data_IF_051210733685
#
_entry.id   IF_051210733685
#
_cell.length_a   1.000
_cell.length_b   1.000
_cell.length_c   1.000
_cell.angle_alpha   90.00
_cell.angle_beta   90.00
_cell.angle_gamma   90.00
#
_symmetry.space_group_name_H-M   'P 1'
#
loop_
_entity.id
_entity.type
_entity.pdbx_description
1 polymer ?
#
# COMPACT_ATOMS: atom_id res chain seq x y z
N UNK A 1 -1.86 9.56 16.17
CA UNK A 1 -3.35 8.95 16.42
C UNK A 1 -4.31 9.48 14.68
N UNK A 2 -4.46 9.12 13.94
CA UNK A 2 -5.31 10.03 12.57
C UNK A 2 -6.35 9.49 12.54
N UNK A 3 -7.43 10.24 12.37
CA UNK A 3 -8.90 9.41 11.33
C UNK A 3 -9.27 9.88 10.22
N UNK A 4 -9.92 8.90 10.01
CA UNK A 4 -10.03 8.65 8.39
C UNK A 4 -11.54 9.02 8.49
N UNK A 5 -12.19 10.39 7.58
CA UNK A 5 -13.57 10.62 7.57
C UNK A 5 -14.67 9.82 6.53
N UNK A 6 -14.96 9.11 6.88
CA UNK A 6 -16.26 8.32 6.44
C UNK A 6 -17.55 8.71 6.67
N UNK A 7 -18.06 9.56 7.75
CA UNK A 7 -19.25 9.10 8.19
C UNK A 7 -19.24 8.11 9.71
N UNK A 8 -20.59 7.85 9.33
CA UNK A 8 -20.60 6.49 10.26
C UNK A 8 -19.63 5.21 9.95
N UNK A 9 -18.88 5.17 8.49
CA UNK A 9 -17.89 4.37 8.26
C UNK A 9 -16.65 4.68 9.12
N UNK A 10 -16.13 6.17 9.45
CA UNK A 10 -15.12 6.63 10.23
C UNK A 10 -14.11 5.76 11.09
N UNK A 11 -13.15 5.88 11.11
CA UNK A 11 -12.27 4.71 11.53
C UNK A 11 -11.10 5.54 12.13
N UNK A 12 -10.53 5.03 13.15
CA UNK A 12 -8.85 5.50 13.38
C UNK A 12 -7.54 4.53 13.26
N UNK A 13 -6.56 4.79 13.11
CA UNK A 13 -5.08 4.82 12.65
C UNK A 13 -4.26 5.24 14.07
N UNK A 14 -3.92 3.97 14.27
CA UNK A 14 -3.30 4.66 15.66
C UNK A 14 -1.60 3.99 15.17
N UNK A 15 -0.40 4.92 15.56
CA UNK A 15 0.59 4.78 15.28
C UNK A 15 1.39 4.89 16.31
N UNK A 16 2.34 4.28 16.81
CA UNK A 16 3.11 3.88 18.40
C UNK A 16 3.80 2.54 17.88
N UNK A 17 5.18 2.41 19.13
CA UNK A 17 5.52 1.34 19.17
C UNK A 17 4.76 0.64 20.23
N UNK A 18 5.09 -0.96 20.12
CA UNK A 18 4.46 -1.43 21.19
C UNK A 18 3.22 -1.48 21.26
N UNK A 19 2.09 -0.81 20.52
CA UNK A 19 0.03 -0.76 20.01
C UNK A 19 -0.20 -2.24 20.12
N UNK A 20 0.70 -3.40 19.67
CA UNK A 20 0.28 -4.61 19.71
C UNK A 20 0.05 -5.03 21.03
N UNK A 21 0.57 -4.61 21.65
CA UNK A 21 0.00 -5.42 23.26
C UNK A 21 -1.23 -4.96 23.78
N UNK A 22 -1.84 -4.04 22.83
CA UNK A 22 -2.68 -3.27 23.45
C UNK A 22 -3.96 -3.24 22.47
N UNK A 23 -3.69 -4.62 21.89
CA UNK A 23 -4.53 -5.04 20.61
C UNK A 23 -5.71 -5.28 20.96
N UNK A 24 -6.01 -5.79 22.31
CA UNK A 24 -7.53 -6.77 22.58
C UNK A 24 -8.40 -5.37 23.40
N UNK A 25 -7.05 -4.83 24.14
CA UNK A 25 -8.16 -3.62 24.40
C UNK A 25 -8.49 -2.46 23.52
N UNK A 26 -7.99 -2.60 22.53
CA UNK A 26 -8.04 -1.63 21.54
C UNK A 26 -9.83 -2.31 20.46
N UNK A 27 -9.58 -3.41 20.56
CA UNK A 27 -10.99 -3.94 20.09
C UNK A 27 -12.22 -4.34 20.91
N UNK A 28 -11.85 -4.24 22.56
CA UNK A 28 -12.76 -4.22 23.01
C UNK A 28 -13.44 -3.00 23.53
N UNK A 29 -12.98 -1.48 23.33
CA UNK A 29 -13.59 -0.62 23.44
C UNK A 29 -13.84 -0.13 22.16
N UNK A 30 -14.12 -0.85 21.00
CA UNK A 30 -14.73 -0.87 20.02
C UNK A 30 -16.60 -1.82 19.68
N UNK A 31 -16.80 -2.64 21.12
CA UNK A 31 -17.65 -3.22 20.99
C UNK A 31 -17.53 -4.35 20.14
N UNK A 32 -16.11 -4.64 19.57
CA UNK A 32 -16.20 -6.31 18.61
C UNK A 32 -16.72 -7.26 19.09
N UNK A 33 -17.63 -8.68 18.84
CA UNK A 33 -17.69 -9.61 19.26
C UNK A 33 -17.00 -10.28 20.31
N UNK A 34 -17.04 -11.50 20.42
CA UNK A 34 -16.24 -12.52 21.84
C UNK A 34 -15.35 -13.02 20.69
N UNK A 35 -15.72 -13.44 19.83
CA UNK A 35 -14.88 -14.52 18.74
C UNK A 35 -14.39 -13.62 17.59
N UNK A 36 -13.39 -14.01 17.53
CA UNK A 36 -12.72 -13.31 16.20
C UNK A 36 -11.28 -14.67 15.92
N UNK A 37 -11.07 -14.23 14.36
CA UNK A 37 -10.02 -15.05 13.62
C UNK A 37 -8.62 -14.04 13.30
N UNK A 38 -7.27 -14.73 13.74
CA UNK A 38 -6.18 -13.63 13.04
C UNK A 38 -6.01 -14.51 12.00
N UNK A 39 -5.68 -13.85 10.75
CA UNK A 39 -5.41 -14.36 9.42
C UNK A 39 -3.94 -13.72 9.84
N UNK A 40 -3.10 -14.46 9.43
CA UNK A 40 -1.43 -13.92 8.80
C UNK A 40 -0.79 -14.85 8.05
N UNK A 41 0.56 -14.57 7.51
CA UNK A 41 0.83 -15.35 6.84
C UNK A 41 2.26 -15.49 7.54
N UNK A 42 2.65 -16.98 7.07
CA UNK A 42 3.85 -17.93 7.10
C UNK A 42 5.14 -17.00 8.13
N UNK A 43 5.54 -16.06 7.60
CA UNK A 43 6.81 -14.68 7.76
C UNK A 43 6.47 -14.34 9.30
N UNK A 44 4.95 -13.65 8.81
CA UNK A 44 4.51 -12.51 10.24
C UNK A 44 4.62 -13.12 11.14
N UNK A 45 3.86 -14.38 11.27
CA UNK A 45 3.26 -15.05 12.22
C UNK A 45 4.11 -15.37 13.17
N UNK A 46 5.19 -16.16 12.39
CA UNK A 46 6.57 -16.35 13.52
C UNK A 46 6.93 -15.11 14.66
N UNK A 47 6.49 -14.00 14.07
CA UNK A 47 6.65 -13.09 15.24
C UNK A 47 5.85 -12.59 16.05
N UNK A 48 4.73 -11.99 15.32
CA UNK A 48 3.68 -11.58 15.95
C UNK A 48 2.59 -12.20 16.10
N UNK A 49 2.45 -13.33 15.65
CA UNK A 49 1.14 -13.97 15.84
C UNK A 49 0.58 -14.21 17.57
N UNK A 50 1.74 -14.71 18.46
CA UNK A 50 1.78 -15.19 19.74
C UNK A 50 1.35 -14.10 20.34
N UNK A 51 1.97 -12.38 20.24
CA UNK A 51 1.80 -11.52 20.92
C UNK A 51 0.53 -10.84 20.90
N UNK A 52 -0.57 -11.27 19.86
CA UNK A 52 -1.48 -10.42 18.80
C UNK A 52 -2.71 -11.34 19.66
N UNK A 53 -2.24 -13.10 19.82
CA UNK A 53 -3.41 -13.95 20.47
C UNK A 53 -3.31 -13.36 22.18
N UNK A 54 -2.28 -13.23 22.68
CA UNK A 54 -2.35 -13.38 24.07
C UNK A 54 -2.57 -12.28 24.56
N UNK A 55 -2.60 -10.95 23.50
CA UNK A 55 -3.77 -9.47 23.57
C UNK A 55 -4.88 -9.69 23.70
N UNK A 56 -5.78 -10.26 22.67
CA UNK A 56 -6.73 -10.88 22.46
C UNK A 56 -7.35 -11.54 23.77
N UNK A 57 -6.85 -12.68 23.87
CA UNK A 57 -7.38 -13.49 25.01
C UNK A 57 -7.21 -12.89 25.86
N UNK A 58 -6.55 -11.93 26.63
CA UNK A 58 -6.16 -10.82 27.98
C UNK A 58 -7.47 -10.04 28.29
N UNK A 59 -8.07 -9.76 26.73
CA UNK A 59 -9.27 -9.16 26.99
C UNK A 59 -10.42 -9.34 26.90
N UNK A 60 -10.26 -11.12 26.95
CA UNK A 60 -12.06 -11.94 26.90
C UNK A 60 -12.01 -12.47 25.51
N UNK A 61 -11.02 -12.20 24.28
CA UNK A 61 -11.72 -12.75 23.21
C UNK A 61 -11.56 -14.14 22.90
N UNK A 62 -12.58 -15.12 22.16
CA UNK A 62 -12.15 -16.51 21.65
C UNK A 62 -11.28 -16.25 20.56
N UNK A 63 -9.48 -15.87 20.07
CA UNK A 63 -9.35 -15.80 18.67
C UNK A 63 -9.27 -17.33 18.32
N UNK A 64 -9.18 -17.63 17.49
CA UNK A 64 -8.34 -18.47 16.67
C UNK A 64 -7.32 -18.25 15.62
N UNK A 65 -6.47 -19.15 15.15
CA UNK A 65 -5.10 -18.40 14.33
C UNK A 65 -5.58 -19.08 12.81
N UNK A 66 -5.46 -18.22 11.86
CA UNK A 66 -5.82 -18.93 9.78
C UNK A 66 -4.20 -18.17 9.86
N UNK A 67 -3.87 -19.43 9.12
CA UNK A 67 -1.87 -19.34 9.20
C UNK A 67 -1.95 -19.27 7.00
N UNK A 68 -1.55 -18.36 6.32
CA UNK A 68 -1.92 -18.59 5.21
C UNK A 68 -0.30 -18.51 4.72
N UNK A 69 -0.06 -19.06 3.18
CA UNK A 69 1.44 -19.26 2.60
C UNK A 69 1.49 -17.39 2.56
N UNK A 70 3.15 -17.39 2.53
CA UNK A 70 3.82 -15.71 2.48
C UNK A 70 3.53 -15.39 0.67
N UNK A 71 3.86 -14.31 0.86
CA UNK A 71 4.03 -13.60 -0.78
C UNK A 71 2.30 -13.52 -1.61
N UNK A 72 2.71 -13.08 -2.79
CA UNK A 72 1.64 -12.14 -3.42
C UNK A 72 0.81 -13.27 -4.20
N UNK A 73 1.57 -14.83 -4.13
CA UNK A 73 0.55 -16.04 -4.82
C UNK A 73 -0.23 -16.85 -3.78
N UNK A 74 -0.21 -15.71 -2.68
CA UNK A 74 -1.38 -16.47 -1.46
C UNK A 74 -3.01 -15.73 -2.16
N UNK A 75 -2.56 -14.45 -2.72
CA UNK A 75 -3.61 -13.81 -2.92
C UNK A 75 -4.97 -13.82 -3.79
N UNK A 76 -5.46 -15.11 -3.39
CA UNK A 76 -5.92 -15.99 -4.44
C UNK A 76 -7.32 -16.26 -3.54
N UNK A 77 -8.48 -16.45 -5.03
CA UNK A 77 -9.56 -17.12 -4.21
C UNK A 77 -9.46 -18.74 -3.42
N UNK A 78 -8.18 -19.07 -4.00
CA UNK A 78 -8.61 -20.98 -3.13
C UNK A 78 -7.77 -20.33 -1.93
N UNK A 79 -7.19 -19.29 -1.60
CA UNK A 79 -6.93 -19.10 -0.25
C UNK A 79 -7.91 -18.39 0.70
N UNK A 80 -8.94 -17.81 -0.10
CA UNK A 80 -10.21 -17.14 0.50
C UNK A 80 -10.73 -18.55 0.78
N UNK A 81 -10.87 -19.30 -0.33
CA UNK A 81 -11.54 -20.47 0.12
C UNK A 81 -11.36 -21.32 1.85
N UNK A 82 -10.44 -21.39 1.53
CA UNK A 82 -9.63 -22.12 2.73
C UNK A 82 -9.68 -21.61 4.38
N UNK A 83 -9.86 -19.87 3.78
CA UNK A 83 -10.43 -18.98 5.16
C UNK A 83 -11.51 -19.78 5.61
N UNK A 84 -12.39 -19.16 4.38
CA UNK A 84 -14.16 -19.74 5.17
C UNK A 84 -14.00 -20.90 5.97
N UNK A 85 -13.38 -22.19 5.03
CA UNK A 85 -13.68 -22.96 6.20
C UNK A 85 -12.99 -23.13 7.08
N UNK A 86 -11.93 -22.34 7.59
CA UNK A 86 -11.10 -22.47 8.64
C UNK A 86 -12.75 -21.48 9.61
N UNK A 87 -12.79 -20.56 8.95
CA UNK A 87 -13.81 -19.54 10.00
C UNK A 87 -14.94 -20.30 10.15
N UNK A 88 -15.87 -20.92 9.69
CA UNK A 88 -16.82 -21.89 9.41
C UNK A 88 -16.77 -23.27 10.69
N UNK A 89 -15.38 -23.86 10.72
CA UNK A 89 -15.00 -24.72 11.45
C UNK A 89 -15.57 -24.41 13.07
N UNK A 90 -14.68 -22.62 13.32
CA UNK A 90 -14.59 -22.35 14.18
C UNK A 90 -15.65 -21.67 14.66
N UNK A 91 -16.63 -21.61 13.80
CA UNK A 91 -17.93 -21.19 14.31
C UNK A 91 -18.07 -19.77 14.62
N UNK A 92 -17.60 -19.17 13.63
CA UNK A 92 -17.77 -17.91 13.46
C UNK A 92 -18.88 -17.07 13.23
N UNK A 93 -19.47 -16.06 13.60
CA UNK A 93 -20.45 -15.28 13.20
C UNK A 93 -20.90 -14.78 13.19
N UNK A 94 -21.36 -13.48 12.73
CA UNK A 94 -21.95 -11.82 11.92
C UNK A 94 -21.01 -11.02 13.42
N UNK A 95 -21.20 -11.70 14.66
CA UNK A 95 -20.63 -10.33 15.53
C UNK A 95 -19.20 -10.74 15.62
N UNK A 96 -18.81 -11.22 15.05
CA UNK A 96 -17.08 -11.73 14.83
C UNK A 96 -16.15 -11.23 14.20
N UNK A 97 -15.26 -10.81 14.40
CA UNK A 97 -14.28 -9.55 13.54
C UNK A 97 -13.14 -10.84 13.18
N UNK A 98 -12.52 -10.19 11.99
CA UNK A 98 -10.68 -10.45 11.58
C UNK A 98 -9.74 -10.08 12.23
N UNK A 99 -8.90 -10.02 12.32
CA UNK A 99 -7.52 -9.26 12.69
C UNK A 99 -6.83 -9.81 11.16
N UNK A 100 -6.46 -8.76 10.48
CA UNK A 100 -5.76 -8.64 9.39
C UNK A 100 -3.89 -8.55 10.03
N UNK A 101 -3.02 -9.28 10.37
CA UNK A 101 -1.84 -9.75 10.97
C UNK A 101 -0.84 -9.76 9.89
N UNK A 102 -0.12 -8.42 8.91
CA UNK A 102 0.53 -8.76 7.96
C UNK A 102 0.91 -7.72 7.22
N UNK A 103 1.23 -7.67 6.26
CA UNK A 103 1.52 -6.78 4.74
C UNK A 103 0.19 -6.49 4.14
N UNK A 104 0.76 -6.02 3.44
CA UNK A 104 -0.36 -5.63 2.25
C UNK A 104 -1.29 -6.90 1.61
N UNK A 105 -0.73 -7.91 1.36
CA UNK A 105 -0.79 -9.20 0.76
C UNK A 105 -2.37 -9.41 1.53
N UNK A 106 -1.34 -9.69 3.04
CA UNK A 106 -2.60 -10.58 4.31
C UNK A 106 -3.84 -8.85 4.11
N UNK A 107 -3.48 -7.75 4.22
CA UNK A 107 -4.39 -6.52 4.80
C UNK A 107 -5.26 -6.83 3.31
N UNK A 108 -5.08 -7.19 2.12
CA UNK A 108 -6.03 -7.71 1.29
C UNK A 108 -7.13 -8.89 1.19
N UNK A 109 -6.35 -9.33 1.23
CA UNK A 109 -6.89 -11.09 1.44
C UNK A 109 -7.74 -11.04 2.78
N UNK A 110 -7.61 -10.53 3.51
CA UNK A 110 -8.04 -10.91 5.15
C UNK A 110 -9.40 -9.61 5.12
N UNK A 111 -9.23 -8.68 4.09
CA UNK A 111 -10.36 -7.77 4.69
C UNK A 111 -11.08 -8.00 3.02
N UNK A 112 -11.03 -8.69 2.29
CA UNK A 112 -11.86 -9.45 1.50
C UNK A 112 -12.75 -10.85 2.16
N UNK A 113 -11.80 -11.37 2.74
CA UNK A 113 -12.75 -12.62 3.48
C UNK A 113 -13.57 -11.99 4.31
N UNK A 114 -13.18 -10.29 5.08
CA UNK A 114 -14.01 -10.12 6.34
C UNK A 114 -14.99 -9.41 5.56
N UNK A 115 -15.17 -8.90 4.11
CA UNK A 115 -16.24 -8.20 3.37
C UNK A 115 -17.10 -9.02 3.04
N UNK A 116 -16.48 -10.50 2.74
CA UNK A 116 -17.40 -11.47 2.03
C UNK A 116 -18.10 -12.51 2.75
N UNK A 117 -17.69 -13.24 4.07
CA UNK A 117 -17.78 -14.17 4.77
C UNK A 117 -19.04 -13.72 5.27
N UNK A 118 -20.46 -14.03 6.03
CA UNK A 118 -21.62 -13.93 6.37
C UNK A 118 -22.53 -12.81 5.93
N UNK A 119 -21.74 -12.43 4.41
CA UNK A 119 -22.17 -10.75 3.81
C UNK A 119 -21.72 -9.42 4.78
N UNK A 120 -20.24 -9.88 5.09
CA UNK A 120 -19.41 -8.82 6.09
C UNK A 120 -19.63 -9.14 7.53
N UNK A 121 -18.47 -9.60 7.92
CA UNK A 121 -18.04 -9.14 9.36
C UNK A 121 -16.79 -7.81 9.55
N UNK A 122 -16.69 -7.65 10.90
CA UNK A 122 -16.15 -6.60 11.31
C UNK A 122 -13.87 -6.90 10.73
N UNK A 123 -13.63 -6.17 10.51
CA UNK A 123 -12.37 -6.59 10.71
C UNK A 123 -11.15 -5.03 11.47
N UNK A 124 -9.85 -5.89 11.98
CA UNK A 124 -9.06 -4.80 12.07
C UNK A 124 -7.90 -5.36 11.43
N UNK A 125 -7.12 -3.90 11.20
CA UNK A 125 -6.12 -4.27 10.14
C UNK A 125 -4.81 -3.68 11.26
N UNK A 126 -4.02 -5.09 11.09
CA UNK A 126 -2.44 -4.47 11.86
C UNK A 126 -1.00 -4.96 10.37
N UNK A 127 -0.92 -4.15 9.97
CA UNK A 127 -0.18 -3.65 9.34
C UNK A 127 1.20 -3.72 9.67
N UNK A 128 2.39 -4.84 9.11
CA UNK A 128 3.78 -5.11 9.38
C UNK A 128 4.60 -4.58 8.65
N UNK A 129 4.14 -4.14 7.49
CA UNK A 129 5.12 -3.46 6.53
C UNK A 129 5.36 -1.98 6.81
N UNK A 130 6.42 -1.18 5.97
CA UNK A 130 6.49 0.12 5.92
C UNK A 130 5.44 0.46 4.71
N UNK A 131 5.05 -0.07 3.61
CA UNK A 131 4.23 -0.09 2.45
C UNK A 131 2.55 -0.27 2.75
N UNK A 132 2.24 -1.21 3.84
CA UNK A 132 1.18 -1.50 4.54
C UNK A 132 0.71 -0.23 5.80
N UNK A 133 1.31 0.06 6.61
CA UNK A 133 1.72 0.62 7.14
C UNK A 133 1.02 2.23 6.46
N UNK A 134 1.93 2.74 5.87
CA UNK A 134 1.70 4.18 5.07
C UNK A 134 0.78 3.87 4.01
N UNK A 135 0.12 2.90 3.37
CA UNK A 135 -0.50 2.91 1.96
C UNK A 135 -1.86 1.73 2.26
N UNK A 136 -1.75 0.40 2.14
CA UNK A 136 -1.96 -0.50 1.64
C UNK A 136 -3.84 -0.69 3.07
N UNK A 137 -3.08 -0.18 4.03
CA UNK A 137 -4.25 -0.65 5.29
C UNK A 137 -5.18 0.75 5.25
N UNK A 138 -5.38 1.85 4.38
CA UNK A 138 -5.85 2.97 4.69
C UNK A 138 -6.95 3.01 2.65
N UNK A 139 -8.00 3.24 2.95
CA UNK A 139 -9.17 3.52 2.53
C UNK A 139 -9.90 2.48 1.75
N UNK A 140 -9.76 1.09 2.47
CA UNK A 140 -10.71 0.11 2.46
C UNK A 140 -10.78 -0.80 1.50
N UNK A 141 -9.39 -0.75 0.20
CA UNK A 141 -9.35 -1.22 -0.84
C UNK A 141 -9.19 -2.96 -0.66
N UNK A 142 -9.68 -3.97 -0.60
CA UNK A 142 -9.72 -5.32 -0.25
C UNK A 142 -10.07 -6.12 -1.38
N UNK A 143 -8.87 -7.40 -1.68
CA UNK A 143 -10.11 -8.41 -3.07
C UNK A 143 -7.87 -8.83 -3.40
N UNK A 144 -8.54 -9.72 -4.11
CA UNK A 144 -7.59 -10.70 -4.97
C UNK A 144 -7.27 -10.75 -6.10
N UNK A 145 -6.31 -11.42 -6.41
CA UNK A 145 -5.93 -11.54 -7.78
C UNK A 145 -6.47 -12.89 -8.62
N UNK A 146 -6.82 -12.64 -10.27
CA UNK A 146 -6.92 -13.52 -10.65
C UNK A 146 -5.64 -13.77 -11.50
N UNK A 147 -6.12 -15.02 -12.63
CA UNK A 147 -4.98 -15.25 -13.71
C UNK A 147 -5.21 -14.07 -14.65
N UNK A 148 -5.66 -13.24 -14.69
CA UNK A 148 -6.03 -12.28 -15.53
C UNK A 148 -5.05 -11.34 -15.11
N UNK A 149 -5.20 -10.82 -13.91
CA UNK A 149 -4.23 -9.62 -13.43
C UNK A 149 -4.36 -9.88 -11.86
N UNK A 150 -3.97 -8.58 -11.11
CA UNK A 150 -3.69 -8.18 -10.11
C UNK A 150 -5.03 -7.48 -9.41
N UNK A 151 -5.59 -7.74 -8.57
CA UNK A 151 -6.57 -6.93 -7.73
C UNK A 151 -8.14 -6.58 -8.99
N UNK A 152 -8.29 -7.91 -9.12
CA UNK A 152 -9.31 -8.13 -10.38
C UNK A 152 -10.83 -8.48 -9.81
N UNK A 153 -10.53 -9.05 -8.30
CA UNK A 153 -11.34 -9.04 -7.43
C UNK A 153 -11.38 -8.32 -6.15
N UNK A 154 -12.65 -7.81 -5.60
CA UNK A 154 -12.64 -6.94 -4.36
C UNK A 154 -13.53 -6.17 -4.03
N UNK A 155 -13.72 -5.57 -2.83
CA UNK A 155 -14.72 -4.78 -2.13
C UNK A 155 -13.63 -3.34 -1.40
N UNK A 156 -14.44 -2.45 -2.01
CA UNK A 156 -14.40 -1.02 -0.88
C UNK A 156 -15.15 -1.25 1.02
N UNK A 157 -13.93 -2.15 1.47
CA UNK A 157 -14.81 -2.06 3.06
C UNK A 157 -13.79 -1.91 3.95
N UNK A 158 -14.22 -1.00 4.62
CA UNK A 158 -13.37 -0.07 5.69
C UNK A 158 -13.50 -0.97 7.14
N UNK A 159 -12.00 -1.32 7.67
CA UNK A 159 -11.72 -1.69 8.29
C UNK A 159 -12.11 -0.62 10.12
N UNK A 160 -12.85 -1.27 11.26
CA UNK A 160 -12.52 -1.10 12.57
C UNK A 160 -11.72 -0.14 13.35
N UNK A 161 -10.82 -0.41 12.72
CA UNK A 161 -9.73 0.00 13.61
C UNK A 161 -8.12 -0.37 12.32
N UNK A 162 -6.94 0.60 12.46
CA UNK A 162 -5.58 0.35 11.78
C UNK A 162 -4.87 0.44 13.11
N UNK A 163 -3.85 -0.60 13.33
CA UNK A 163 -3.12 -0.73 14.70
C UNK A 163 -1.72 -0.56 13.75
N UNK A 164 -0.92 0.21 13.66
CA UNK A 164 0.33 0.34 13.24
C UNK A 164 1.19 0.31 14.45
N UNK A 165 1.91 -0.65 14.86
CA UNK A 165 2.78 -0.80 15.44
C UNK A 165 4.17 -0.84 14.81
N UNK A 166 5.39 0.20 15.08
CA UNK A 166 6.12 0.68 14.55
C UNK A 166 7.68 -0.28 14.70
N UNK A 167 7.18 -1.10 16.15
CA UNK A 167 8.00 -2.21 16.40
C UNK A 167 7.75 -3.74 15.17
N UNK A 168 7.12 -3.66 14.57
CA UNK A 168 7.19 -4.84 13.95
C UNK A 168 8.15 -4.34 12.32
N UNK A 169 8.55 -2.91 12.32
CA UNK A 169 9.38 -2.88 11.23
C UNK A 169 10.69 -3.23 11.36
N UNK A 170 11.01 -3.65 12.72
CA UNK A 170 12.25 -3.97 13.00
C UNK A 170 12.50 -5.38 12.42
N UNK A 171 11.75 -6.57 12.17
CA UNK A 171 11.92 -7.74 11.81
C UNK A 171 11.63 -7.48 10.17
N UNK A 172 10.89 -6.21 9.23
CA UNK A 172 10.88 -6.52 8.15
C UNK A 172 12.35 -6.53 7.16
N UNK A 173 12.55 -7.47 6.26
CA UNK A 173 13.78 -7.16 5.38
C UNK A 173 13.75 -5.60 4.67
N UNK A 174 15.41 -5.70 4.97
CA UNK A 174 15.75 -4.12 4.42
C UNK A 174 15.36 -3.95 3.18
N UNK A 175 15.32 -4.60 1.94
CA UNK A 175 14.61 -5.01 0.74
C UNK A 175 13.09 -4.10 0.68
N UNK A 176 12.11 -4.55 1.19
CA UNK A 176 10.85 -4.47 1.57
C UNK A 176 10.50 -3.22 2.47
N UNK A 177 11.46 -2.78 3.44
CA UNK A 177 11.46 -1.49 3.82
C UNK A 177 11.82 -0.66 3.22
N UNK A 178 12.42 -0.69 2.24
CA UNK A 178 13.42 0.07 1.15
C UNK A 178 12.22 0.48 -0.06
N UNK A 179 11.08 -0.92 -0.48
CA UNK A 179 10.24 -0.67 -1.64
C UNK A 179 9.50 0.17 -0.60
N UNK A 180 8.69 -0.03 0.53
CA UNK A 180 8.08 1.01 1.42
C UNK A 180 8.15 2.54 1.11
N UNK A 181 9.43 2.72 0.86
CA UNK A 181 9.70 4.50 1.27
C UNK A 181 9.50 4.86 0.14
N UNK A 182 9.59 4.16 -0.88
CA UNK A 182 8.83 4.39 -2.51
C UNK A 182 7.28 5.11 -2.33
N UNK A 183 6.50 4.92 -1.44
CA UNK A 183 5.27 5.02 -1.23
C UNK A 183 5.50 6.38 -0.46
N UNK A 184 6.30 6.25 0.40
CA UNK A 184 6.37 7.49 1.34
C UNK A 184 6.94 8.68 0.95
N UNK A 185 7.96 8.45 -0.07
CA UNK A 185 8.38 9.78 -1.09
C UNK A 185 7.44 10.30 -2.14
N UNK A 186 6.46 9.68 -2.45
CA UNK A 186 5.48 9.74 -3.60
C UNK A 186 4.64 10.67 -2.75
N UNK A 187 4.05 10.53 -1.55
CA UNK A 187 3.45 11.70 -0.30
C UNK A 187 3.95 12.90 -0.91
N UNK A 188 4.82 13.08 -0.58
CA UNK A 188 5.92 14.32 -0.95
C UNK A 188 6.02 15.32 -2.20
N UNK A 189 6.05 14.03 -3.33
CA UNK A 189 5.79 14.26 -4.74
C UNK A 189 4.52 15.19 -4.46
N UNK A 190 3.15 14.31 -4.07
CA UNK A 190 2.32 14.52 -5.06
C UNK A 190 1.01 15.33 -4.32
N UNK A 191 1.35 15.73 -2.69
CA UNK A 191 0.37 16.42 -1.60
C UNK A 191 1.51 17.46 -1.16
N UNK A 192 3.06 17.25 -0.20
CA UNK A 192 3.04 17.36 0.83
C UNK A 192 4.68 17.75 0.58
N UNK A 193 4.65 18.91 -0.08
CA UNK A 193 6.56 19.59 -0.46
C UNK A 193 7.33 20.14 0.98
N UNK A 194 6.66 19.96 2.32
CA UNK A 194 7.71 19.94 3.10
C UNK A 194 7.44 18.66 3.49
N UNK A 195 6.85 17.97 3.11
CA UNK A 195 7.33 16.15 3.58
C UNK A 195 8.29 15.92 2.72
N UNK A 196 8.76 16.22 1.72
CA UNK A 196 9.35 15.99 0.47
C UNK A 196 10.74 16.62 1.07
N UNK A 197 10.92 17.84 1.37
CA UNK A 197 12.11 18.36 1.83
C UNK A 197 12.52 17.90 3.30
N UNK A 198 11.46 17.22 4.22
CA UNK A 198 11.84 16.60 5.34
C UNK A 198 12.77 15.02 4.60
N UNK A 199 11.82 14.32 3.78
CA UNK A 199 12.35 12.86 3.50
C UNK A 199 14.01 13.38 2.83
N UNK A 200 14.18 14.21 2.44
CA UNK A 200 15.83 14.65 1.75
C UNK A 200 16.65 14.64 2.84
N UNK A 201 16.56 15.37 4.09
CA UNK A 201 17.36 16.18 4.88
C UNK A 201 17.40 14.93 6.32
N UNK A 202 16.15 14.17 6.33
CA UNK A 202 15.77 13.29 7.67
C UNK A 202 16.22 11.36 6.96
N UNK A 203 16.13 11.35 5.53
CA UNK A 203 16.35 9.77 5.39
C UNK A 203 17.57 8.85 5.62
N UNK A 204 18.67 9.37 6.34
CA UNK A 204 19.53 8.63 7.08
C UNK A 204 19.14 8.01 8.19
N UNK A 205 18.05 8.96 9.01
CA UNK A 205 17.16 8.39 9.82
C UNK A 205 16.11 7.65 9.77
N UNK A 206 15.67 7.66 9.09
CA UNK A 206 14.50 6.52 8.38
C UNK A 206 15.45 5.33 7.53
N UNK A 207 16.56 5.30 7.43
CA UNK A 207 16.77 3.97 6.81
C UNK A 207 17.39 3.37 8.08
N UNK A 208 17.35 4.32 9.13
CA UNK A 208 18.14 3.27 10.56
C UNK A 208 17.32 2.87 11.54
N UNK A 209 15.77 3.29 10.58
CA UNK A 209 14.28 3.02 11.50
C UNK A 209 14.54 3.70 12.73
N UNK A 210 14.42 4.82 13.19
CA UNK A 210 14.25 6.10 13.71
C UNK A 210 13.30 5.99 14.23
N UNK A 211 12.99 5.58 15.78
CA UNK A 211 11.46 5.98 15.99
C UNK A 211 10.61 6.78 16.04
N UNK A 212 11.13 7.69 16.45
CA UNK A 212 10.91 9.44 16.29
C UNK A 212 10.40 9.93 14.85
N UNK A 213 11.48 9.59 13.88
CA UNK A 213 11.46 9.92 12.48
C UNK A 213 9.95 8.98 11.52
N UNK A 214 10.35 7.80 12.02
CA UNK A 214 9.22 6.99 11.36
C UNK A 214 7.83 7.12 11.91
N UNK A 215 7.51 7.27 13.42
CA UNK A 215 6.11 7.74 13.71
C UNK A 215 5.97 9.03 13.14
N UNK A 216 6.85 10.19 13.17
CA UNK A 216 6.08 11.10 12.05
C UNK A 216 6.34 10.98 10.77
N UNK A 217 6.25 10.24 10.30
CA UNK A 217 6.79 9.83 8.72
C UNK A 217 5.32 9.33 8.39
N UNK A 218 4.98 7.85 9.09
CA UNK A 218 4.18 6.98 8.80
C UNK A 218 2.72 7.72 9.17
N UNK A 219 2.61 8.64 10.41
CA UNK A 219 1.61 9.68 10.23
C UNK A 219 0.98 10.79 9.82
N UNK A 220 2.02 11.64 9.07
CA UNK A 220 2.21 12.17 7.88
C UNK A 220 1.24 11.75 6.62
N UNK A 221 2.01 10.35 6.37
CA UNK A 221 1.76 9.85 5.12
C UNK A 221 0.30 9.30 5.40
N UNK A 222 -0.29 8.60 6.52
CA UNK A 222 -1.92 8.20 6.86
C UNK A 222 -2.43 9.34 6.78
N UNK A 223 -2.27 10.76 7.62
CA UNK A 223 -2.87 12.02 7.03
C UNK A 223 -3.39 12.45 5.99
N UNK A 224 -2.45 12.19 5.06
CA UNK A 224 -2.44 12.79 3.64
C UNK A 224 -3.31 12.01 2.76
N UNK A 225 -3.31 10.48 2.95
CA UNK A 225 -4.06 9.23 2.58
C UNK A 225 -5.56 9.25 2.97
N UNK A 226 -5.76 9.75 4.26
CA UNK A 226 -7.31 9.82 4.52
C UNK A 226 -7.79 11.24 4.25
N UNK A 227 -7.52 11.97 4.31
CA UNK A 227 -7.44 13.39 3.59
C UNK A 227 -8.35 13.10 2.41
N UNK A 228 -7.02 12.24 1.14
CA UNK A 228 -7.48 11.77 0.45
C UNK A 228 -8.53 11.22 -0.02
N UNK A 229 -9.07 9.89 1.19
CA UNK A 229 -9.82 9.05 0.89
C UNK A 229 -11.51 9.67 1.59
N UNK A 230 -10.95 10.49 2.18
CA UNK A 230 -12.79 11.21 2.82
C UNK A 230 -12.48 11.83 1.41
N UNK A 231 -12.14 12.11 0.63
CA UNK A 231 -13.36 13.40 -0.13
C UNK A 231 -12.99 12.23 -1.48
N UNK A 232 -12.58 11.23 -1.78
CA UNK A 232 -12.95 10.75 -2.79
C UNK A 232 -12.92 8.68 -2.28
N UNK A 233 -13.51 8.42 -1.68
CA UNK A 233 -13.33 7.19 -0.93
C UNK A 233 -13.34 5.93 -2.43
N UNK A 234 -13.97 6.12 -3.29
CA UNK A 234 -14.25 4.70 -4.43
C UNK A 234 -13.31 4.97 -5.74
N UNK A 235 -12.67 6.51 -5.60
CA UNK A 235 -11.30 6.73 -6.67
C UNK A 235 -11.81 6.95 -7.97
N UNK A 236 -13.48 7.95 -7.86
CA UNK A 236 -13.88 8.41 -8.76
C UNK A 236 -13.13 9.87 -9.63
N UNK A 237 -11.87 10.59 -8.56
CA UNK A 237 -11.76 11.61 -8.97
C UNK A 237 -10.32 12.07 -8.50
N UNK A 238 -10.19 12.71 -7.54
CA UNK A 238 -9.49 12.94 -6.49
C UNK A 238 -8.14 11.98 -6.51
N UNK A 239 -8.48 10.91 -5.61
CA UNK A 239 -7.99 9.54 -5.21
C UNK A 239 -6.94 9.56 -6.58
N UNK A 240 -7.23 9.60 -7.78
CA UNK A 240 -6.25 8.91 -8.96
C UNK A 240 -4.84 9.83 -8.57
N UNK A 241 -4.88 10.78 -7.72
CA UNK A 241 -3.05 11.85 -7.35
C UNK A 241 -2.20 10.40 -6.81
N UNK A 242 -2.88 9.48 -6.38
CA UNK A 242 -2.29 8.20 -5.61
C UNK A 242 -1.42 7.30 -6.60
N UNK A 243 -1.69 7.86 -7.88
CA UNK A 243 -0.97 7.00 -8.76
C UNK A 243 0.26 7.43 -9.60
N UNK A 244 0.83 8.91 -8.92
CA UNK A 244 2.13 8.79 -9.75
C UNK A 244 3.37 7.64 -9.91
N UNK A 245 3.53 7.55 -10.57
CA UNK A 245 4.35 6.50 -11.32
C UNK A 245 3.97 5.21 -11.60
N UNK A 246 2.66 4.82 -10.90
CA UNK A 246 2.02 3.27 -11.15
C UNK A 246 2.27 3.25 -12.34
N UNK A 247 1.37 4.55 -13.32
CA UNK A 247 1.30 3.90 -15.15
C UNK A 247 2.35 2.71 -15.25
N UNK A 248 3.24 3.41 -15.24
CA UNK A 248 4.43 2.65 -15.40
C UNK A 248 4.94 1.60 -14.66
N UNK A 249 5.07 1.65 -13.62
CA UNK A 249 5.83 0.98 -12.20
C UNK A 249 5.07 -0.64 -12.24
N UNK A 250 3.55 -0.46 -12.68
CA UNK A 250 2.55 -1.36 -12.83
C UNK A 250 2.80 -2.21 -13.80
N UNK A 251 3.10 -1.52 -14.97
CA UNK A 251 3.35 -2.50 -16.48
C UNK A 251 5.04 -2.71 -15.72
N UNK A 252 5.96 -2.49 -15.85
CA UNK A 252 7.18 -3.08 -15.08
C UNK A 252 6.57 -4.65 -13.93
N UNK A 253 5.69 -4.33 -13.33
CA UNK A 253 5.33 -5.08 -12.58
C UNK A 253 4.97 -6.70 -13.41
N UNK A 254 3.57 -6.19 -14.18
CA UNK A 254 3.39 -7.09 -15.04
C UNK A 254 3.97 -8.11 -16.07
N UNK A 255 5.35 -7.10 -16.81
CA UNK A 255 6.27 -8.03 -17.88
C UNK A 255 7.55 -8.25 -16.85
N UNK A 256 7.61 -8.19 -15.49
CA UNK A 256 8.48 -8.97 -15.15
C UNK A 256 8.13 -10.27 -14.05
N UNK A 257 7.23 -10.55 -14.75
CA UNK A 257 6.36 -12.09 -14.23
C UNK A 257 5.94 -11.95 -12.40
N UNK A 258 6.07 -10.39 -12.27
CA UNK A 258 5.57 -10.27 -10.32
C UNK A 258 6.33 -10.89 -9.41
N UNK A 259 7.55 -10.88 -9.76
CA UNK A 259 8.88 -11.27 -8.85
C UNK A 259 9.88 -10.87 -8.74
N UNK A 260 10.89 -9.89 -10.15
CA UNK A 260 11.44 -9.69 -10.14
C UNK A 260 12.05 -7.79 -9.27
N UNK A 261 10.83 -7.37 -9.63
CA UNK A 261 10.74 -6.01 -8.78
C UNK A 261 9.98 -6.33 -7.55
N UNK A 262 9.76 -5.80 -6.46
CA UNK A 262 8.84 -5.31 -5.19
C UNK A 262 8.17 -4.21 -5.75
N UNK A 263 6.93 -4.36 -5.15
CA UNK A 263 5.72 -3.14 -5.41
C UNK A 263 6.36 -1.84 -5.61
N UNK A 264 7.33 -1.31 -4.83
CA UNK A 264 8.10 -0.07 -4.63
C UNK A 264 9.13 0.19 -5.41
N UNK A 265 9.62 -1.09 -5.86
CA UNK A 265 10.90 -0.07 -6.72
C UNK A 265 10.22 -0.29 -8.21
N UNK A 266 9.35 -1.08 -8.51
CA UNK A 266 8.99 -0.89 -9.96
C UNK A 266 8.26 0.53 -9.72
N UNK A 267 7.85 0.89 -8.84
CA UNK A 267 6.87 2.52 -8.26
C UNK A 267 7.82 3.68 -8.45
N UNK A 268 9.29 3.56 -8.08
CA UNK A 268 10.21 3.93 -7.85
C UNK A 268 10.57 4.54 -9.34
N UNK A 269 10.75 3.14 -9.87
CA UNK A 269 11.15 3.61 -11.53
C UNK A 269 10.15 4.63 -12.05
N UNK A 270 9.34 4.18 -11.97
CA UNK A 270 7.62 4.62 -12.51
C UNK A 270 7.53 6.42 -12.06
N UNK A 271 7.71 6.68 -10.91
CA UNK A 271 7.89 7.91 -10.55
C UNK A 271 9.03 8.85 -10.96
N UNK A 272 10.70 8.47 -11.22
CA UNK A 272 11.65 9.07 -11.96
C UNK A 272 10.94 9.24 -13.17
N UNK A 273 10.48 8.37 -13.82
CA UNK A 273 9.69 8.31 -15.53
C UNK A 273 8.77 9.70 -15.13
N UNK A 274 7.87 9.29 -14.45
CA UNK A 274 7.10 10.18 -14.53
C UNK A 274 7.25 11.61 -14.06
N UNK A 275 8.62 11.92 -13.10
CA UNK A 275 8.86 13.17 -13.06
C UNK A 275 9.67 14.25 -14.36
N UNK A 276 10.59 13.07 -14.47
CA UNK A 276 10.89 13.11 -16.00
C UNK A 276 10.22 13.89 -17.41
N UNK A 277 8.61 13.33 -17.17
CA UNK A 277 7.57 13.60 -18.26
C UNK A 277 6.70 14.87 -17.77
N UNK A 278 6.62 14.85 -16.27
CA UNK A 278 6.07 15.63 -15.70
C UNK A 278 7.31 17.30 -16.42
N UNK A 279 8.30 17.27 -16.09
CA UNK A 279 9.54 18.53 -16.83
C UNK A 279 9.24 18.99 -18.18
N UNK A 280 8.61 17.82 -18.89
CA UNK A 280 8.35 17.66 -20.22
C UNK A 280 6.95 18.35 -20.61
N UNK A 281 6.29 17.92 -19.69
CA UNK A 281 4.36 18.68 -19.82
C UNK A 281 3.94 18.89 -19.45
N UNK A 282 4.16 19.57 -17.58
CA UNK A 282 3.43 19.73 -16.84
C UNK A 282 3.72 21.47 -16.43
N UNK A 283 5.65 21.83 -16.89
CA UNK A 283 6.57 22.52 -15.98
C UNK A 283 6.94 22.30 -14.83
N UNK A 284 6.78 21.37 -14.48
CA UNK A 284 7.96 20.63 -13.20
C UNK A 284 9.60 21.09 -13.41
N UNK A 285 9.84 22.20 -12.69
CA UNK A 285 11.95 22.50 -12.98
C UNK A 285 12.00 21.14 -12.98
N UNK A 286 13.50 20.86 -14.14
CA UNK A 286 14.45 20.26 -14.27
C UNK A 286 15.35 19.97 -13.11
N UNK A 287 15.31 20.49 -12.43
CA UNK A 287 15.61 20.53 -10.99
C UNK A 287 15.08 19.99 -10.16
N UNK A 288 13.80 19.84 -10.04
CA UNK A 288 12.58 19.09 -9.24
C UNK A 288 12.61 17.90 -9.60
N UNK A 289 12.67 17.67 -10.85
CA UNK A 289 12.78 16.30 -11.23
C UNK A 289 14.13 15.10 -11.15
N UNK A 290 15.11 15.69 -11.08
CA UNK A 290 16.69 15.86 -10.48
C UNK A 290 16.42 15.14 -8.97
N UNK A 291 15.98 16.32 -8.35
CA UNK A 291 15.56 15.69 -6.60
C UNK A 291 14.46 14.69 -6.45
N UNK A 292 13.53 14.72 -7.20
CA UNK A 292 13.07 13.58 -6.84
C UNK A 292 13.71 11.86 -7.08
N UNK A 293 14.77 11.98 -8.37
CA UNK A 293 15.26 11.11 -8.68
C UNK A 293 16.19 10.78 -7.84
N UNK A 294 16.88 11.77 -7.42
CA UNK A 294 17.99 11.26 -6.07
C UNK A 294 17.62 10.91 -5.19
N UNK A 295 16.54 11.32 -4.20
CA UNK A 295 15.77 10.84 -3.39
C UNK A 295 15.62 9.54 -2.93
N UNK A 296 15.04 9.02 -4.37
CA UNK A 296 14.98 7.67 -4.27
C UNK A 296 16.43 6.87 -4.59
N UNK A 297 17.05 7.24 -5.66
CA UNK A 297 18.28 6.57 -5.06
C UNK A 297 18.89 6.59 -3.97
N UNK A 298 19.09 7.72 -3.03
CA UNK A 298 19.66 7.54 -1.88
C UNK A 298 18.60 6.90 -0.96
N UNK A 299 17.37 6.35 -0.78
CA UNK A 299 16.30 5.40 -0.42
C UNK A 299 17.29 4.28 -0.77
N UNK A 300 17.81 3.90 -1.54
CA UNK A 300 18.51 2.28 -2.48
C UNK A 300 17.46 1.80 -3.16
N UNK A 301 16.58 2.99 -3.77
CA UNK A 301 15.71 2.26 -4.94
C UNK A 301 15.93 2.45 -6.25
N UNK A 302 15.96 1.58 -7.14
CA UNK A 302 16.11 1.52 -8.57
C UNK A 302 15.32 3.25 -9.15
N UNK A 303 16.15 3.73 -9.60
CA UNK A 303 15.73 4.83 -10.28
C UNK A 303 15.33 4.88 -12.46
N UNK A 304 15.99 4.02 -12.55
CA UNK A 304 16.23 3.55 -14.19
C UNK A 304 16.12 2.16 -14.53
N UNK A 305 15.42 1.61 -15.41
CA UNK A 305 15.64 0.14 -16.09
C UNK A 305 15.88 0.42 -17.54
N UNK A 306 16.61 -1.06 -17.60
CA UNK A 306 17.21 -1.51 -19.00
C UNK A 306 16.47 -2.44 -19.76
N UNK A 307 15.52 -1.94 -20.77
CA UNK A 307 14.50 -2.97 -21.82
C UNK A 307 15.01 -3.15 -22.63
N UNK A 308 14.63 -4.52 -23.39
CA UNK A 308 14.97 -4.84 -24.63
C UNK A 308 13.92 -4.60 -25.66
N UNK A 309 13.62 -4.10 -26.76
CA UNK A 309 12.68 -4.15 -27.88
C UNK A 309 11.37 -4.43 -27.59
N UNK A 310 11.48 -5.93 -27.65
CA UNK A 310 10.71 -6.86 -27.19
C UNK A 310 9.85 -6.53 -25.59
N UNK A 311 10.74 -6.10 -24.30
CA UNK A 311 10.00 -5.86 -23.17
C UNK A 311 9.20 -4.40 -23.12
N UNK A 312 10.14 -3.59 -23.81
CA UNK A 312 9.04 -2.25 -24.54
C UNK A 312 7.67 -2.40 -25.27
N UNK A 313 7.80 -3.03 -26.09
CA UNK A 313 6.21 -3.60 -27.03
C UNK A 313 5.45 -4.47 -25.83
N UNK A 314 5.90 -4.55 -24.74
CA UNK A 314 4.91 -5.61 -23.95
C UNK A 314 4.80 -4.58 -22.92
N UNK A 315 6.05 -3.63 -22.15
CA UNK A 315 5.59 -2.57 -21.37
C UNK A 315 4.58 -1.53 -22.00
N UNK A 316 4.55 -1.48 -23.11
CA UNK A 316 3.27 -0.39 -24.06
C UNK A 316 2.06 -1.53 -23.80
N UNK A 317 2.25 -2.41 -24.10
CA UNK A 317 0.57 -3.52 -24.24
C UNK A 317 0.19 -3.79 -22.78
N UNK A 318 0.91 -3.89 -21.67
CA UNK A 318 0.55 -3.70 -20.24
C UNK A 318 -0.10 -2.98 -19.89
N UNK A 319 0.70 -1.36 -20.12
CA UNK A 319 -0.06 0.04 -19.96
C UNK A 319 -1.14 -0.18 -20.82
N UNK A 320 -1.50 -0.31 -21.68
CA UNK A 320 -3.16 -0.23 -22.56
C UNK A 320 -4.32 -1.06 -21.95
N UNK A 321 -3.74 -2.65 -21.20
CA UNK A 321 -4.56 -2.88 -20.35
C UNK A 321 -4.72 -2.45 -19.41
N UNK A 322 -4.48 -1.56 -18.72
CA UNK A 322 -4.32 -1.21 -16.84
C UNK A 322 -5.38 -0.68 -17.57
N UNK A 323 -6.36 -0.58 -16.20
CA UNK A 323 -7.92 -0.08 -16.12
C UNK A 323 -8.48 1.24 -16.24
N UNK A 324 -7.14 1.93 -16.07
CA UNK A 324 -7.36 3.30 -16.71
C UNK A 324 -7.50 3.87 -17.90
N UNK A 325 -7.37 2.74 -19.04
CA UNK A 325 -7.43 3.27 -20.20
C UNK A 325 -8.94 3.76 -20.67
N UNK A 326 -9.58 4.76 -20.62
CA UNK A 326 -10.74 5.10 -21.53
C UNK A 326 -10.51 5.85 -22.93
N UNK A 327 -11.18 5.12 -23.64
CA UNK A 327 -11.05 4.94 -24.79
C UNK A 327 -9.45 5.19 -25.72
N UNK A 328 -8.66 3.84 -24.91
CA UNK A 328 -7.42 3.50 -25.88
C UNK A 328 -6.10 4.32 -25.31
N UNK A 329 -6.49 5.50 -24.54
CA UNK A 329 -5.18 6.31 -24.32
C UNK A 329 -4.90 6.26 -23.08
N UNK A 330 -3.35 6.50 -22.72
CA UNK A 330 -2.34 5.99 -21.84
C UNK A 330 -2.58 7.26 -20.80
N UNK A 331 -3.43 7.53 -19.77
CA UNK A 331 -3.45 8.65 -18.76
C UNK A 331 -2.60 8.39 -17.72
N UNK A 332 -1.63 9.59 -17.17
CA UNK A 332 -0.79 9.60 -16.53
C UNK A 332 -1.48 10.58 -15.44
N UNK A 333 -0.55 10.61 -14.32
CA UNK A 333 -0.22 11.63 -13.21
C UNK A 333 1.09 12.23 -13.49
N UNK A 334 0.87 13.62 -13.28
CA UNK A 334 2.32 14.20 -13.45
C UNK A 334 2.44 15.52 -12.56
N UNK A 335 3.49 15.76 -12.21
CA UNK A 335 3.92 16.77 -10.91
C UNK A 335 3.56 18.26 -11.83
N UNK A 336 3.32 19.74 -11.63
CA UNK A 336 3.60 20.69 -11.99
C UNK A 336 4.48 21.57 -10.85
N UNK A 337 4.87 20.96 -9.52
CA UNK A 337 5.97 20.92 -8.74
C UNK A 337 5.88 20.04 -7.73
N UNK A 338 6.81 20.04 -6.86
CA UNK A 338 6.39 19.09 -5.73
C UNK A 338 5.41 19.77 -4.68
N UNK A 339 4.59 18.67 -4.17
CA UNK A 339 3.45 18.83 -3.37
C UNK A 339 2.33 19.29 -4.16
N UNK A 340 2.53 19.28 -5.84
CA UNK A 340 1.32 19.40 -6.40
C UNK A 340 1.41 18.85 -8.07
N UNK A 341 0.16 17.75 -8.10
CA UNK A 341 -0.08 17.05 -9.18
C UNK A 341 -1.39 16.93 -10.09
N UNK A 342 -1.25 16.98 -11.05
CA UNK A 342 -2.28 17.03 -12.16
C UNK A 342 -2.72 15.64 -12.94
N UNK A 343 -3.73 15.17 -12.64
CA UNK A 343 -4.28 13.41 -13.06
C UNK A 343 -4.44 13.10 -14.49
N UNK A 344 -5.03 12.29 -14.73
CA UNK A 344 -5.50 12.30 -16.38
C UNK A 344 -4.47 12.54 -17.48
N UNK A 345 -3.55 13.09 -17.50
CA UNK A 345 -2.69 13.53 -18.57
C UNK A 345 -2.37 12.74 -19.71
N UNK A 346 -2.51 12.96 -20.60
CA UNK A 346 -2.50 12.54 -21.59
C UNK A 346 -0.84 12.33 -22.21
N UNK A 347 -0.41 11.25 -22.74
CA UNK A 347 1.36 11.62 -22.55
C UNK A 347 1.39 10.76 -24.36
N UNK A 348 1.42 11.16 -25.22
CA UNK A 348 2.11 10.13 -26.61
C UNK A 348 3.43 9.34 -26.00
N UNK A 349 3.25 7.76 -26.81
CA UNK A 349 4.48 6.99 -26.63
C UNK A 349 5.67 7.25 -27.10
N UNK A 350 5.58 8.58 -28.14
CA UNK A 350 7.10 8.76 -28.11
C UNK A 350 7.43 9.82 -27.12
N UNK A 351 6.44 10.52 -26.28
CA UNK A 351 7.28 10.89 -25.40
C UNK A 351 7.80 9.97 -24.11
N UNK A 352 6.72 8.80 -23.77
CA UNK A 352 7.44 7.57 -23.20
C UNK A 352 8.71 7.38 -23.34
N UNK A 353 8.98 7.21 -24.86
CA UNK A 353 9.87 6.11 -25.56
C UNK A 353 11.15 6.87 -25.10
N UNK A 354 10.41 8.74 -25.41
CA UNK A 354 12.31 9.11 -24.98
C UNK A 354 13.01 9.48 -23.47
N UNK A 355 11.77 9.35 -22.66
CA UNK A 355 12.47 9.27 -20.72
C UNK A 355 12.68 8.00 -21.25
N UNK A 356 12.21 6.87 -21.45
CA UNK A 356 12.88 5.41 -21.35
C UNK A 356 14.62 5.67 -21.53
N UNK A 357 14.73 6.22 -22.83
CA UNK A 357 16.40 6.28 -23.10
C UNK A 357 16.94 7.27 -23.07
N UNK A 358 16.34 8.00 -21.86
CA UNK A 358 17.51 9.26 -21.56
C UNK A 358 17.85 8.71 -20.44
N UNK A 359 19.36 9.36 -19.95
CA UNK A 359 19.70 9.34 -18.86
C UNK A 359 19.24 10.35 -18.13
N UNK A 360 19.41 10.71 -16.77
CA UNK A 360 19.90 11.76 -16.14
C UNK A 360 21.33 11.93 -16.23
N UNK A 361 21.77 12.87 -16.96
CA UNK A 361 23.06 13.38 -16.96
C UNK A 361 22.95 14.50 -15.84
#
# INVERSE_FOLDING_TARGET
MVKVPLGNRSYEIQIASGVLARLGRECARRKLGERCAIITDTNVGRHFAKPAFDSLVRAGFAPVLVIVPAGEEAKSLKTVHACYDQLAAHRLERKSFIVALGGGVVGDLAGFVAATYLRGIAFVQVPTTLLAQVDSSVGGKVGVNLKAGKNLVGAFYQPRLVLCDLDTLRTLPEREFRAGLAEVIKYGIIYDARLFARLERDLPKLLRREHAALADIVARCCQIKAEVVGQDETEGGLRAILNFGHTIGHALEAISHYGKFLHGEAIAIGQTLAARLSARQTGLPQRDAIRISNVLAAAGLPNCVRLTQRQRERLFAAMHLDKKVSGGEIKFVLARRIGEVVWGQRVPEVAICRVLDSRLD
#
